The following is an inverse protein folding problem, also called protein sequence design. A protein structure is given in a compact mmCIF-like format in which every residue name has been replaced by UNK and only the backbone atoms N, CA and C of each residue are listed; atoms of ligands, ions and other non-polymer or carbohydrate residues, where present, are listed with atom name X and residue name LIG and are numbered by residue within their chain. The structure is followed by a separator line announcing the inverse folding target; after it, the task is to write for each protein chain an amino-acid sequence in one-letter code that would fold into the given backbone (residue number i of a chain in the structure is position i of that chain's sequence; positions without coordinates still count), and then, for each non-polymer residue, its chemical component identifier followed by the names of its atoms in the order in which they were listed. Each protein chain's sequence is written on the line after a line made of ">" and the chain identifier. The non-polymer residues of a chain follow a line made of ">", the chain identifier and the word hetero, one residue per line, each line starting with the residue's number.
data_IF_378347611281
#
_entry.id   IF_378347611281
#
_cell.length_a   1.000
_cell.length_b   1.000
_cell.length_c   1.000
_cell.angle_alpha   90.00
_cell.angle_beta   90.00
_cell.angle_gamma   90.00
#
_symmetry.space_group_name_H-M   'P 1'
#
loop_
_entity.id
_entity.type
_entity.pdbx_description
1 polymer ?
#
# COMPACT_ATOMS: atom_id res chain seq x y z
N UNK A 1 -4.72 18.74 -0.95
CA UNK A 1 -3.66 17.95 0.38
C UNK A 1 -4.36 17.63 1.26
N UNK A 2 -4.79 15.94 1.38
CA UNK A 2 -5.45 15.53 2.75
C UNK A 2 -4.90 15.81 4.29
N UNK A 3 -5.57 16.48 4.93
CA UNK A 3 -5.47 17.04 6.05
C UNK A 3 -5.52 16.20 7.16
N UNK A 4 -6.32 15.06 7.11
CA UNK A 4 -6.37 14.00 8.13
C UNK A 4 -6.52 12.81 7.37
N UNK A 5 -6.20 11.81 7.78
CA UNK A 5 -6.47 10.26 7.27
C UNK A 5 -6.80 9.78 8.19
N UNK A 6 -7.78 8.72 8.22
CA UNK A 6 -8.22 7.35 9.83
C UNK A 6 -6.92 6.89 9.48
N UNK A 7 -6.05 5.78 8.06
CA UNK A 7 -4.98 5.14 8.13
C UNK A 7 -3.98 5.78 7.29
N UNK A 8 -2.72 5.65 7.58
CA UNK A 8 -1.59 5.98 6.55
C UNK A 8 -0.68 5.27 6.51
N UNK A 9 -0.52 4.45 5.22
CA UNK A 9 0.43 3.42 5.29
C UNK A 9 1.84 3.96 4.47
N UNK A 10 2.72 3.29 4.96
CA UNK A 10 4.15 3.64 4.16
C UNK A 10 4.75 2.80 3.59
N UNK A 11 4.86 2.91 2.26
CA UNK A 11 5.44 1.90 1.71
C UNK A 11 4.18 0.85 0.50
N UNK A 12 4.38 1.37 -0.30
CA UNK A 12 3.64 1.09 -1.99
C UNK A 12 4.51 -0.24 -2.45
N UNK A 13 4.92 -1.43 -1.79
CA UNK A 13 4.66 -2.50 -2.05
C UNK A 13 3.69 -3.34 -1.77
N UNK A 14 3.82 -4.69 -2.56
CA UNK A 14 2.82 -5.63 -2.36
C UNK A 14 1.80 -5.65 -0.75
N UNK A 15 2.79 -5.24 0.13
CA UNK A 15 2.14 -5.50 1.37
C UNK A 15 1.24 -4.60 1.84
N UNK A 16 1.85 -3.04 1.86
CA UNK A 16 1.28 -2.06 1.77
C UNK A 16 -0.25 -1.58 1.02
N UNK A 17 -0.09 -2.11 0.11
CA UNK A 17 -1.55 -2.00 -1.25
C UNK A 17 -1.92 -3.09 -1.05
N UNK A 18 -1.52 -4.27 -0.44
CA UNK A 18 -2.88 -5.19 0.03
C UNK A 18 -3.43 -4.86 1.57
N UNK A 19 -2.80 -4.58 2.41
CA UNK A 19 -3.82 -3.53 3.48
C UNK A 19 -4.39 -2.54 3.32
N UNK A 20 -4.01 -1.94 2.19
CA UNK A 20 -4.64 -0.54 1.84
C UNK A 20 -6.27 -1.31 1.37
N UNK A 21 -5.99 -2.00 0.15
CA UNK A 21 -7.23 -2.58 -0.47
C UNK A 21 -8.14 -3.58 0.50
N UNK A 22 -7.76 -4.54 1.53
CA UNK A 22 -8.28 -4.59 2.24
C UNK A 22 -9.30 -4.10 3.17
N UNK A 23 -8.48 -3.01 4.04
CA UNK A 23 -9.01 -1.90 4.93
C UNK A 23 -10.37 -1.28 3.97
N UNK A 24 -10.16 -1.17 2.62
CA UNK A 24 -10.94 -0.22 1.79
C UNK A 24 -12.38 -1.08 1.75
N UNK A 25 -11.97 -2.22 1.41
CA UNK A 25 -13.19 -3.73 0.97
C UNK A 25 -13.83 -3.65 2.34
N UNK A 26 -13.56 -3.93 3.37
CA UNK A 26 -13.97 -3.90 4.89
C UNK A 26 -14.69 -2.55 5.62
N UNK A 27 -14.74 -1.58 4.42
CA UNK A 27 -15.62 -0.03 4.33
C UNK A 27 -14.40 0.65 5.47
N UNK A 28 -13.24 0.70 5.51
CA UNK A 28 -12.19 2.05 6.03
C UNK A 28 -12.11 2.94 4.80
N UNK A 29 -12.62 4.48 5.12
CA UNK A 29 -12.61 5.54 4.58
C UNK A 29 -10.92 5.92 5.03
N UNK A 30 -11.25 6.96 3.88
CA UNK A 30 -9.61 8.57 4.17
C UNK A 30 -8.09 7.46 4.48
N UNK A 31 -7.94 6.44 3.60
CA UNK A 31 -6.59 5.91 3.44
C UNK A 31 -5.90 6.71 2.74
N UNK A 32 -4.61 6.90 3.21
CA UNK A 32 -3.77 7.11 2.33
C UNK A 32 -2.50 6.21 2.69
N UNK A 33 -1.42 6.27 1.40
CA UNK A 33 -0.55 5.18 1.23
C UNK A 33 0.49 6.92 0.31
N UNK A 34 1.28 6.56 1.06
CA UNK A 34 2.83 7.14 0.48
C UNK A 34 4.19 5.88 0.43
N UNK A 35 4.61 5.86 -1.04
CA UNK A 35 5.74 5.38 -1.44
C UNK A 35 6.65 6.74 -1.47
N UNK A 36 8.17 6.20 -1.50
CA UNK A 36 9.58 6.94 -1.58
C UNK A 36 9.61 7.47 -3.41
N UNK A 37 8.96 6.28 -3.91
CA UNK A 37 9.70 6.36 -5.73
C UNK A 37 8.24 5.94 -6.16
N UNK A 38 8.09 5.13 -7.20
CA UNK A 38 6.99 4.20 -7.98
C UNK A 38 6.81 3.63 -6.70
N UNK A 39 5.29 2.36 -6.96
CA UNK A 39 4.55 1.72 -6.36
C UNK A 39 5.64 0.63 -6.99
N UNK A 40 5.87 -0.71 -6.12
CA UNK A 40 6.48 -1.26 -6.04
C UNK A 40 7.87 -1.35 -6.53
N UNK A 41 8.50 -0.22 -6.21
CA UNK A 41 10.20 0.00 -6.62
C UNK A 41 10.76 -0.75 -5.52
N UNK A 42 10.76 -1.03 -4.43
CA UNK A 42 11.55 -2.31 -3.72
C UNK A 42 11.57 -3.93 -3.67
N UNK A 43 11.48 -4.44 -3.34
CA UNK A 43 11.50 -6.19 -2.98
C UNK A 43 10.49 -6.90 -4.17
N UNK A 44 8.92 -6.20 -3.83
CA UNK A 44 8.27 -6.60 -4.52
C UNK A 44 8.04 -6.57 -5.91
N UNK A 45 8.66 -5.40 -6.70
CA UNK A 45 8.88 -5.25 -8.49
C UNK A 45 10.25 -5.94 -8.88
N UNK A 46 11.17 -6.11 -8.19
CA UNK A 46 11.89 -7.18 -8.38
C UNK A 46 12.02 -8.52 -8.29
N UNK A 47 11.14 -8.85 -7.68
CA UNK A 47 10.27 -10.54 -7.20
C UNK A 47 10.19 -11.25 -8.92
N UNK A 48 10.69 -12.26 -8.36
CA UNK A 48 10.69 -13.55 -9.82
C UNK A 48 8.69 -13.82 -9.79
N UNK A 49 8.15 -13.49 -8.71
CA UNK A 49 6.56 -13.60 -8.50
C UNK A 49 6.52 -15.41 -7.60
N UNK A 50 7.58 -15.98 -7.62
CA UNK A 50 7.41 -17.51 -6.97
C UNK A 50 6.80 -17.69 -5.44
N UNK A 51 5.86 -18.53 -5.73
CA UNK A 51 4.83 -19.08 -4.64
C UNK A 51 5.18 -20.02 -4.11
N UNK A 52 5.69 -20.54 -2.73
CA UNK A 52 5.60 -21.65 -2.29
C UNK A 52 5.39 -22.03 -1.24
#
# INVERSE_FOLDING_TARGET
>A
MIKRASVVIIGGGIIGCSIAYNLAKMGCKNIVLFEKDTLASGATGRCGAGIR
#
